data_IF_437466520399
#
_entry.id   IF_437466520399
#
_cell.length_a   1.000
_cell.length_b   1.000
_cell.length_c   1.000
_cell.angle_alpha   90.00
_cell.angle_beta   90.00
_cell.angle_gamma   90.00
#
_symmetry.space_group_name_H-M   'P 1'
#
loop_
_entity.id
_entity.type
_entity.pdbx_description
1 polymer ?
#
# COMPACT_ATOMS: atom_id res chain seq x y z
N UNK A 1 -16.27 8.26 13.98
CA UNK A 1 -16.69 7.47 12.70
C UNK A 1 -15.54 7.26 12.25
N UNK A 2 -14.87 5.65 11.63
CA UNK A 2 -14.08 5.58 11.54
C UNK A 2 -13.45 6.06 10.12
N UNK A 3 -12.46 6.80 9.82
CA UNK A 3 -12.12 7.40 8.47
C UNK A 3 -11.01 6.55 7.99
N UNK A 4 -11.24 6.59 6.64
CA UNK A 4 -10.02 5.44 6.05
C UNK A 4 -8.46 6.53 6.23
N UNK A 5 -7.80 5.14 6.58
CA UNK A 5 -6.63 5.63 7.23
C UNK A 5 -5.37 5.53 6.22
N UNK A 6 -4.99 6.51 6.08
CA UNK A 6 -3.94 7.05 4.96
C UNK A 6 -2.16 5.96 5.28
N UNK A 7 -1.75 5.34 4.01
CA UNK A 7 -0.60 4.77 4.21
C UNK A 7 0.60 4.99 3.15
N UNK A 8 2.01 5.22 3.64
CA UNK A 8 2.62 5.38 1.99
C UNK A 8 3.64 4.11 2.64
N UNK A 9 3.40 3.60 1.24
CA UNK A 9 4.42 2.09 1.41
C UNK A 9 5.49 2.53 0.50
N UNK A 10 6.77 1.70 0.89
CA UNK A 10 8.16 2.02 0.61
C UNK A 10 8.57 1.09 -0.41
N UNK A 11 8.41 0.63 -1.06
CA UNK A 11 8.80 -0.22 -2.28
C UNK A 11 10.68 -0.98 -2.26
N UNK A 12 10.67 -2.00 -2.41
CA UNK A 12 12.71 -2.12 -2.45
C UNK A 12 13.35 -1.50 -3.86
N UNK A 13 12.78 -1.28 -4.68
CA UNK A 13 12.86 -0.48 -5.24
C UNK A 13 12.87 1.01 -5.47
N UNK A 14 12.67 1.36 -4.72
CA UNK A 14 13.03 2.84 -4.26
C UNK A 14 11.67 3.97 -4.44
N UNK A 15 11.15 3.52 -5.00
CA UNK A 15 9.32 3.61 -4.94
C UNK A 15 8.65 4.13 -3.87
N UNK A 16 7.87 5.29 -3.77
CA UNK A 16 6.51 5.02 -2.91
C UNK A 16 5.67 5.11 -3.54
N UNK A 17 4.67 4.04 -3.27
CA UNK A 17 3.24 4.22 -3.73
C UNK A 17 2.28 4.53 -2.30
N UNK A 18 1.15 5.15 -2.22
CA UNK A 18 0.86 5.61 -1.62
C UNK A 18 -1.44 4.41 -1.37
N UNK A 19 -1.39 4.40 -0.50
CA UNK A 19 -2.59 4.24 -0.11
C UNK A 19 -3.59 4.61 1.28
N UNK A 20 -4.88 3.71 1.12
CA UNK A 20 -5.91 3.86 2.28
C UNK A 20 -6.16 2.78 2.83
N UNK A 21 -6.20 2.52 3.58
CA UNK A 21 -6.55 1.38 4.71
C UNK A 21 -8.36 2.01 5.16
N UNK A 22 -9.64 0.76 4.29
CA UNK A 22 -10.56 1.21 4.54
C UNK A 22 -10.87 0.44 6.15
N UNK A 23 -12.07 1.12 7.02
CA UNK A 23 -12.61 0.73 8.72
C UNK A 23 -12.92 -0.72 9.05
N UNK A 24 -12.95 -1.60 7.07
CA UNK A 24 -13.55 -2.96 7.37
C UNK A 24 -12.33 -3.71 7.24
N UNK A 25 -11.26 -2.99 6.57
CA UNK A 25 -10.04 -4.08 6.16
C UNK A 25 -9.31 -3.88 4.94
N UNK A 26 -10.17 -3.41 3.76
CA UNK A 26 -9.78 -3.51 2.52
C UNK A 26 -8.81 -2.81 2.49
N UNK A 27 -8.09 -1.99 1.44
CA UNK A 27 -6.72 -1.26 1.14
C UNK A 27 -7.27 -1.05 -0.30
N UNK A 28 -6.52 0.45 -1.03
CA UNK A 28 -6.69 0.39 -2.53
C UNK A 28 -5.37 1.11 -2.50
N UNK A 29 -4.51 0.91 -3.22
CA UNK A 29 -3.11 1.45 -3.26
C UNK A 29 -3.11 2.46 -4.59
N UNK A 30 -2.42 3.41 -4.97
CA UNK A 30 -2.00 3.96 -6.08
C UNK A 30 -0.49 4.11 -6.40
N UNK A 31 -0.07 3.60 -8.10
CA UNK A 31 1.04 3.01 -8.38
C UNK A 31 1.64 4.00 -8.61
N UNK A 32 2.28 5.05 -7.89
CA UNK A 32 2.22 6.05 -8.68
C UNK A 32 4.30 6.02 -9.20
N UNK A 33 3.86 7.08 -10.50
CA UNK A 33 4.96 6.40 -11.27
C UNK A 33 4.77 5.58 -12.46
N UNK A 34 4.13 4.76 -12.15
CA UNK A 34 3.29 3.75 -13.49
C UNK A 34 2.60 4.39 -14.43
N UNK A 35 2.96 3.85 -15.84
CA UNK A 35 2.35 5.02 -16.64
C UNK A 35 0.94 4.53 -17.33
N UNK A 36 0.12 3.45 -16.47
CA UNK A 36 -1.04 3.57 -16.74
C UNK A 36 -1.99 3.88 -15.59
N UNK A 37 -1.24 4.64 -14.76
CA UNK A 37 -1.96 4.64 -13.88
C UNK A 37 -2.48 4.00 -12.45
N UNK A 38 -2.11 2.61 -12.89
CA UNK A 38 -2.78 1.76 -11.70
C UNK A 38 -3.33 1.68 -10.53
N UNK A 39 -4.28 1.40 -9.69
CA UNK A 39 -4.67 0.87 -8.31
C UNK A 39 -4.35 -0.46 -8.37
N UNK A 40 -4.42 -0.95 -7.69
CA UNK A 40 -4.12 -2.17 -6.71
C UNK A 40 -5.32 -2.33 -5.36
N UNK A 41 -6.47 -2.66 -5.62
CA UNK A 41 -7.34 -3.34 -4.51
C UNK A 41 -7.38 -4.29 -3.93
N UNK A 42 -7.47 -4.87 -2.20
CA UNK A 42 -7.03 -5.94 -1.71
C UNK A 42 -7.93 -5.80 -0.65
N UNK A 43 -7.63 -7.28 -0.09
CA UNK A 43 -8.66 -7.04 1.18
C UNK A 43 -7.88 -7.02 2.85
N UNK A 44 -6.63 -6.85 2.27
CA UNK A 44 -6.25 -6.21 3.51
C UNK A 44 -4.33 -6.18 2.94
N UNK A 45 -3.16 -5.20 3.91
CA UNK A 45 -2.18 -4.90 3.57
C UNK A 45 -1.72 -6.62 3.20
N UNK A 46 -1.53 -7.41 4.06
CA UNK A 46 -1.48 -8.40 3.50
C UNK A 46 -1.46 -9.40 3.00
N UNK A 47 -2.86 -9.38 2.46
CA UNK A 47 -3.28 -9.86 1.43
C UNK A 47 -2.53 -9.43 0.11
N UNK A 48 -2.43 -8.41 0.14
CA UNK A 48 -0.91 -7.22 -1.07
C UNK A 48 0.00 -7.69 -1.16
N UNK A 49 0.27 -8.30 0.32
CA UNK A 49 2.27 -8.37 0.06
C UNK A 49 2.42 -9.76 0.63
N UNK A 50 1.45 -10.35 0.59
CA UNK A 50 2.02 -11.66 1.06
C UNK A 50 2.45 -12.61 -0.11
N UNK A 51 3.27 -13.80 -0.28
CA UNK A 51 4.46 -14.44 -1.21
C UNK A 51 3.98 -13.94 -2.53
N UNK A 52 4.79 -13.27 -2.67
CA UNK A 52 5.66 -12.35 -3.87
C UNK A 52 6.63 -12.73 -3.93
N UNK A 53 7.17 -13.01 -5.77
CA UNK A 53 8.18 -13.36 -6.07
C UNK A 53 9.45 -12.06 -5.86
N UNK A 54 10.74 -13.12 -5.62
CA UNK A 54 11.91 -12.12 -5.12
C UNK A 54 11.98 -10.64 -6.51
N UNK A 55 11.89 -11.00 -7.33
CA UNK A 55 11.82 -10.00 -8.51
C UNK A 55 10.40 -8.48 -8.44
N UNK A 56 9.29 -9.12 -7.62
CA UNK A 56 8.50 -7.99 -7.49
C UNK A 56 9.01 -7.30 -6.22
N UNK A 57 8.50 -5.86 -6.67
CA UNK A 57 9.35 -4.89 -5.75
C UNK A 57 8.30 -4.70 -4.27
N UNK A 58 7.41 -5.45 -4.40
CA UNK A 58 5.81 -5.18 -3.34
C UNK A 58 7.04 -6.49 -2.33
N UNK A 59 7.69 -7.10 -2.94
CA UNK A 59 8.67 -8.10 -1.97
C UNK A 59 9.26 -7.38 -1.08
N UNK A 60 9.02 -7.57 0.20
CA UNK A 60 10.10 -7.26 1.14
C UNK A 60 8.92 -5.29 1.58
N UNK A 61 8.71 -5.15 0.73
CA UNK A 61 7.78 -3.57 0.99
C UNK A 61 7.51 -2.90 2.42
N UNK A 62 7.88 -1.69 2.64
CA UNK A 62 7.51 -1.59 3.81
C UNK A 62 5.98 -0.52 3.96
N UNK A 63 5.51 -0.54 4.92
CA UNK A 63 4.54 -0.15 5.29
C UNK A 63 4.51 1.01 6.37
N UNK A 64 4.04 2.07 6.14
CA UNK A 64 4.44 3.65 7.05
C UNK A 64 2.94 3.83 6.71
N UNK A 65 2.58 3.99 7.87
CA UNK A 65 0.83 4.74 8.43
C UNK A 65 1.50 6.22 8.68
N UNK A 66 0.14 7.18 7.97
CA UNK A 66 0.41 8.32 8.78
C UNK A 66 0.07 8.43 10.16
N UNK A 67 1.16 9.20 11.03
CA UNK A 67 0.87 8.99 12.43
C UNK A 67 -0.17 9.66 12.63
N UNK A 68 -1.44 9.77 13.33
CA UNK A 68 -2.19 10.57 13.55
C UNK A 68 -1.45 11.64 14.45
N UNK A 69 -0.83 13.04 13.86
CA UNK A 69 -0.66 13.81 14.71
C UNK A 69 -1.28 14.00 15.86
N UNK A 70 -1.23 14.13 17.13
CA UNK A 70 -1.62 13.88 18.54
C UNK A 70 -2.45 15.38 19.11
#
# INVERSE_FOLDING_TARGET
>A
MEWARPFSLHLTDGRIWHGVQFPTGEVCIAHVGEPSGAFTVGLSLDAVLGDRVPDDPLNGARVQWADEES
#
